data_IF_532616360421
#
_entry.id   IF_532616360421
#
_cell.length_a   1.000
_cell.length_b   1.000
_cell.length_c   1.000
_cell.angle_alpha   90.00
_cell.angle_beta   90.00
_cell.angle_gamma   90.00
#
_symmetry.space_group_name_H-M   'P 1'
#
loop_
_entity.id
_entity.type
_entity.pdbx_description
1 polymer ?
#
# COMPACT_ATOMS: atom_id res chain seq x y z
N UNK A 1 19.10 -30.68 -7.45
CA UNK A 1 17.85 -30.04 -7.31
C UNK A 1 17.89 -29.30 -8.74
N UNK A 2 16.92 -29.17 -9.27
CA UNK A 2 16.42 -28.95 -10.13
C UNK A 2 15.04 -27.72 -8.76
N UNK A 3 15.48 -26.54 -8.69
CA UNK A 3 14.63 -25.22 -8.01
C UNK A 3 13.91 -25.11 -9.50
N UNK A 4 12.68 -25.75 -9.51
CA UNK A 4 11.66 -25.11 -10.57
C UNK A 4 11.38 -23.92 -9.90
N UNK A 5 11.66 -22.34 -10.76
CA UNK A 5 11.01 -21.17 -9.89
C UNK A 5 9.45 -21.51 -10.65
N UNK A 6 8.45 -21.64 -9.56
CA UNK A 6 7.16 -21.03 -9.57
C UNK A 6 6.95 -20.09 -9.81
N UNK A 7 6.56 -19.90 -11.40
CA UNK A 7 6.56 -18.36 -11.84
C UNK A 7 5.22 -17.93 -10.55
N UNK A 8 4.85 -16.53 -10.07
CA UNK A 8 3.99 -16.33 -9.58
C UNK A 8 2.49 -16.50 -10.21
N UNK A 9 2.59 -16.63 -11.47
CA UNK A 9 1.63 -16.46 -12.52
C UNK A 9 1.25 -17.85 -12.09
N UNK A 10 1.57 -18.66 -11.80
CA UNK A 10 1.51 -20.40 -11.59
C UNK A 10 0.39 -20.57 -10.38
N UNK A 11 0.59 -19.57 -9.41
CA UNK A 11 0.32 -19.48 -8.01
C UNK A 11 -1.57 -19.68 -7.85
N UNK A 12 -2.24 -20.85 -7.27
CA UNK A 12 -3.18 -20.94 -6.72
C UNK A 12 -4.01 -19.75 -5.83
N UNK A 13 -4.85 -18.41 -6.01
CA UNK A 13 -5.38 -17.25 -5.13
C UNK A 13 -5.48 -17.80 -4.10
N UNK A 14 -5.82 -18.56 -3.47
CA UNK A 14 -5.12 -18.98 -2.10
C UNK A 14 -3.77 -18.86 -1.49
N UNK A 15 -2.66 -19.50 -2.39
CA UNK A 15 -1.40 -18.74 -1.96
C UNK A 15 -0.70 -17.54 -2.07
N UNK A 16 -1.35 -17.05 -3.33
CA UNK A 16 -1.09 -15.28 -3.20
C UNK A 16 -1.67 -14.85 -2.19
N UNK A 17 -2.59 -14.68 -1.73
CA UNK A 17 -3.25 -14.51 -0.67
C UNK A 17 -2.19 -14.63 0.93
N UNK A 18 -2.04 -15.96 1.11
CA UNK A 18 -1.21 -15.94 2.10
C UNK A 18 0.14 -15.38 2.10
N UNK A 19 0.69 -15.39 0.72
CA UNK A 19 2.02 -14.80 0.33
C UNK A 19 1.97 -13.05 0.56
N UNK A 20 0.55 -12.72 0.48
CA UNK A 20 0.33 -11.05 0.76
C UNK A 20 0.17 -10.70 2.44
N UNK A 21 -0.53 -12.18 3.28
CA UNK A 21 -0.06 -11.76 4.50
C UNK A 21 1.17 -11.96 4.88
N UNK A 22 1.73 -13.02 5.05
CA UNK A 22 3.01 -13.35 5.39
C UNK A 22 4.14 -11.75 4.49
N UNK A 23 3.48 -11.22 4.00
CA UNK A 23 4.77 -10.16 3.46
C UNK A 23 3.86 -8.87 4.19
N UNK A 24 2.68 -8.70 4.87
CA UNK A 24 2.21 -7.52 5.87
C UNK A 24 2.80 -7.67 6.77
N UNK A 25 2.83 -9.19 7.84
CA UNK A 25 3.84 -9.44 8.95
C UNK A 25 5.29 -8.75 8.75
N UNK A 26 5.56 -9.62 8.13
CA UNK A 26 7.19 -9.24 7.46
C UNK A 26 7.62 -7.42 7.57
N UNK A 27 6.26 -6.76 6.62
CA UNK A 27 6.71 -5.18 6.87
C UNK A 27 6.36 -4.68 8.06
N UNK A 28 5.46 -5.39 8.72
CA UNK A 28 5.37 -4.44 10.34
C UNK A 28 6.36 -5.07 11.08
N UNK A 29 7.14 -6.33 10.96
CA UNK A 29 8.09 -6.59 11.58
C UNK A 29 9.13 -5.88 11.39
N UNK A 30 9.55 -5.43 9.89
CA UNK A 30 10.67 -4.80 9.67
C UNK A 30 10.48 -3.26 10.60
N UNK A 31 9.35 -2.81 10.08
CA UNK A 31 8.25 -1.29 11.05
C UNK A 31 8.88 -1.40 11.82
N UNK A 32 8.60 -2.36 13.34
CA UNK A 32 8.89 -2.55 14.80
C UNK A 32 10.43 -2.19 15.02
N UNK A 33 11.16 -2.78 13.78
CA UNK A 33 12.64 -2.95 14.11
C UNK A 33 13.14 -1.72 13.85
N UNK A 34 13.01 -1.70 12.70
CA UNK A 34 13.45 -0.06 12.45
C UNK A 34 12.97 1.21 13.10
N UNK A 35 11.69 1.50 13.88
CA UNK A 35 11.25 2.01 14.72
C UNK A 35 11.99 1.99 16.22
N UNK A 36 12.34 0.94 16.79
CA UNK A 36 13.47 0.13 17.94
C UNK A 36 14.58 1.34 17.63
N UNK A 37 14.98 0.35 16.28
CA UNK A 37 16.53 1.08 16.04
C UNK A 37 16.43 3.16 16.11
N UNK A 38 15.70 3.39 15.46
CA UNK A 38 15.67 4.39 15.07
C UNK A 38 15.17 5.90 15.96
N UNK A 39 13.78 5.18 16.20
CA UNK A 39 13.49 6.33 17.56
C UNK A 39 14.22 6.08 18.97
N UNK A 40 14.56 7.20 19.02
CA UNK A 40 15.13 7.78 20.41
C UNK A 40 14.45 7.96 21.80
N UNK A 41 13.15 7.77 21.28
CA UNK A 41 12.04 8.02 22.39
C UNK A 41 10.48 7.26 21.73
N UNK A 42 10.29 7.03 22.80
CA UNK A 42 8.94 6.13 22.48
C UNK A 42 7.62 7.16 22.37
N UNK A 43 7.82 8.65 22.98
CA UNK A 43 7.05 9.94 22.48
C UNK A 43 6.43 10.13 20.90
N UNK A 44 8.38 10.18 20.30
CA UNK A 44 8.24 10.63 18.88
C UNK A 44 7.59 9.37 18.25
N UNK A 45 7.56 8.18 18.48
CA UNK A 45 6.69 7.24 17.86
C UNK A 45 4.96 7.56 18.09
N UNK A 46 4.64 8.03 18.71
CA UNK A 46 3.36 8.15 19.76
C UNK A 46 2.35 9.18 19.07
N UNK A 47 3.63 10.81 18.91
CA UNK A 47 2.82 11.86 18.00
C UNK A 47 2.50 12.23 17.06
N UNK A 48 2.83 10.35 15.93
CA UNK A 48 2.36 9.99 14.87
C UNK A 48 1.15 9.71 14.84
N UNK A 49 0.58 8.98 15.97
CA UNK A 49 -0.97 8.53 15.93
C UNK A 49 -1.86 9.68 16.52
N UNK A 50 -2.04 10.40 16.03
CA UNK A 50 -3.40 11.28 16.11
C UNK A 50 -4.49 11.03 15.73
N UNK A 51 -5.56 11.01 16.79
CA UNK A 51 -6.57 10.23 17.11
C UNK A 51 -7.86 11.88 16.07
N UNK A 52 -7.89 12.01 15.64
CA UNK A 52 -8.68 12.97 15.00
C UNK A 52 -9.48 12.71 13.93
N UNK A 53 -11.37 12.29 14.26
CA UNK A 53 -11.75 11.44 13.26
C UNK A 53 -12.12 11.61 12.45
N UNK A 54 -12.32 13.39 12.85
CA UNK A 54 -13.20 14.54 11.31
C UNK A 54 -12.29 14.12 10.10
N UNK A 55 -10.81 14.40 10.90
CA UNK A 55 -9.57 14.76 9.69
C UNK A 55 -9.21 13.42 9.24
N UNK A 56 -9.22 12.29 9.90
CA UNK A 56 -9.13 11.02 9.19
C UNK A 56 -10.32 10.57 8.61
N UNK A 57 -11.31 10.84 8.55
CA UNK A 57 -13.09 10.53 7.52
C UNK A 57 -12.64 11.93 6.44
N UNK A 58 -12.37 13.07 6.99
CA UNK A 58 -12.24 14.25 5.46
C UNK A 58 -10.69 14.44 5.05
N UNK A 59 -10.18 14.30 5.28
CA UNK A 59 -8.32 14.21 4.55
C UNK A 59 -8.67 12.74 3.73
N UNK A 60 -8.40 12.01 4.91
CA UNK A 60 -8.16 10.70 4.19
C UNK A 60 -8.99 10.49 3.25
N UNK A 61 -10.59 10.26 3.45
CA UNK A 61 -11.70 9.95 1.97
C UNK A 61 -11.22 10.97 1.02
N UNK A 62 -11.13 12.11 0.79
CA UNK A 62 -11.11 12.70 -0.26
C UNK A 62 -9.93 12.31 -1.19
N UNK A 63 -8.73 12.29 -0.13
CA UNK A 63 -7.38 11.48 -0.76
C UNK A 63 -8.05 10.13 -1.12
N UNK A 64 -8.10 9.56 -0.57
CA UNK A 64 -8.98 8.18 -1.05
C UNK A 64 -9.73 8.05 -2.43
N UNK A 65 -10.58 9.08 -2.49
CA UNK A 65 -11.71 9.04 -3.68
C UNK A 65 -10.73 9.93 -4.88
N UNK A 66 -9.67 10.84 -3.99
CA UNK A 66 -8.86 11.79 -5.11
C UNK A 66 -7.76 10.67 -5.60
N UNK A 67 -7.44 9.22 -5.43
CA UNK A 67 -6.70 8.52 -6.08
C UNK A 67 -7.72 7.57 -6.71
N UNK A 68 -8.66 6.80 -6.61
CA UNK A 68 -9.19 6.48 -6.87
C UNK A 68 -9.85 6.88 -8.33
N UNK A 69 -10.53 8.13 -8.52
CA UNK A 69 -10.70 8.67 -9.62
C UNK A 69 -9.60 8.81 -10.54
N UNK A 70 -8.62 9.19 -10.36
CA UNK A 70 -7.27 9.45 -10.58
C UNK A 70 -6.75 7.91 -11.61
N UNK A 71 -6.99 6.74 -11.02
CA UNK A 71 -7.21 5.49 -11.31
C UNK A 71 -7.84 5.05 -12.67
N UNK A 72 -9.07 5.72 -12.05
CA UNK A 72 -10.27 5.24 -13.17
C UNK A 72 -10.03 6.39 -14.12
N UNK A 73 -9.62 7.30 -14.14
CA UNK A 73 -9.25 8.29 -15.47
C UNK A 73 -8.18 7.54 -16.26
N UNK A 74 -7.04 7.11 -15.59
CA UNK A 74 -5.88 6.69 -16.21
C UNK A 74 -6.63 5.55 -17.11
N UNK A 75 -7.15 4.39 -16.44
CA UNK A 75 -7.76 3.28 -17.32
C UNK A 75 -8.12 4.02 -18.54
N UNK A 76 -9.08 5.04 -18.33
CA UNK A 76 -9.49 5.35 -19.67
C UNK A 76 -8.80 6.09 -20.53
N UNK A 77 -8.15 6.94 -20.32
CA UNK A 77 -6.42 7.66 -21.21
C UNK A 77 -5.48 6.71 -21.61
N UNK A 78 -4.74 5.86 -21.17
CA UNK A 78 -4.21 5.03 -21.41
C UNK A 78 -4.42 3.72 -21.64
N UNK A 79 -3.89 2.83 -22.35
CA UNK A 79 -4.11 1.89 -23.27
C UNK A 79 -3.78 0.43 -21.90
N UNK A 80 -4.97 -0.51 -22.07
CA UNK A 80 -5.32 -1.46 -20.75
C UNK A 80 -4.07 -2.30 -20.47
N UNK A 81 -2.99 -2.21 -21.82
CA UNK A 81 -1.87 -3.23 -21.58
C UNK A 81 -0.96 -2.78 -20.58
N UNK A 82 -0.95 -1.01 -20.44
CA UNK A 82 -0.28 -0.33 -19.21
C UNK A 82 -0.48 -0.84 -17.81
N UNK A 83 -1.59 -1.13 -17.27
CA UNK A 83 -2.32 -1.73 -16.16
C UNK A 83 -1.73 -2.64 -15.90
N UNK A 84 -1.45 -3.69 -16.75
CA UNK A 84 -1.28 -5.49 -17.31
C UNK A 84 0.16 -5.76 -15.74
N UNK A 85 -0.58 -6.44 -14.41
CA UNK A 85 0.27 -6.62 -13.57
C UNK A 85 0.77 -8.33 -13.51
N UNK A 86 0.04 -9.03 -14.71
CA UNK A 86 0.13 -10.25 -15.01
C UNK A 86 -1.27 -10.88 -14.48
N UNK A 87 -2.10 -10.57 -14.20
CA UNK A 87 -3.32 -10.90 -13.39
C UNK A 87 -3.17 -11.22 -12.38
N UNK A 88 -2.52 -10.39 -11.47
CA UNK A 88 -2.13 -10.98 -10.16
C UNK A 88 -2.81 -10.71 -9.21
N UNK A 89 -3.46 -9.31 -9.45
CA UNK A 89 -4.52 -8.72 -8.73
C UNK A 89 -5.51 -9.20 -8.65
N UNK A 90 -6.13 -9.45 -10.19
CA UNK A 90 -7.84 -10.50 -10.30
C UNK A 90 -7.21 -11.62 -9.32
N UNK A 91 -6.63 -12.72 -9.67
CA UNK A 91 -6.29 -13.45 -9.10
C UNK A 91 -6.23 -13.48 -7.25
N UNK A 92 -5.99 -12.73 -7.08
CA UNK A 92 -5.66 -12.19 -5.18
C UNK A 92 -7.03 -12.26 -4.55
N UNK A 93 -8.46 -11.47 -5.40
CA UNK A 93 -9.35 -10.72 -5.30
C UNK A 93 -10.25 -11.86 -5.70
N UNK A 94 -10.17 -12.36 -6.34
CA UNK A 94 -11.05 -13.26 -7.10
C UNK A 94 -12.05 -14.37 -5.98
N UNK A 95 -12.77 -14.06 -5.74
CA UNK A 95 -13.74 -15.41 -5.05
C UNK A 95 -13.52 -14.94 -3.75
N UNK A 96 -12.82 -13.40 -2.84
CA UNK A 96 -12.70 -13.19 -1.74
C UNK A 96 -14.12 -12.61 -1.26
N UNK A 97 -14.31 -12.70 0.06
CA UNK A 97 -15.76 -12.27 0.10
C UNK A 97 -15.26 -10.67 0.83
N UNK A 98 -16.93 -9.68 1.24
CA UNK A 98 -16.61 -8.88 1.48
C UNK A 98 -15.75 -8.41 2.53
N UNK A 99 -15.83 -9.36 3.83
CA UNK A 99 -15.29 -9.48 4.88
C UNK A 99 -13.96 -9.74 4.78
N UNK A 100 -13.72 -11.00 4.31
CA UNK A 100 -11.97 -11.04 4.00
C UNK A 100 -10.84 -9.75 3.25
N UNK A 101 -11.98 -9.16 2.54
CA UNK A 101 -11.41 -8.03 1.84
C UNK A 101 -11.34 -6.68 2.70
N UNK A 102 -12.03 -6.03 3.47
CA UNK A 102 -12.48 -5.30 4.54
C UNK A 102 -10.93 -5.54 5.20
N UNK A 103 -10.82 -6.97 6.00
CA UNK A 103 -9.72 -6.74 6.67
C UNK A 103 -8.38 -7.03 6.37
N UNK A 104 -8.28 -7.84 4.85
CA UNK A 104 -6.85 -7.77 4.63
C UNK A 104 -6.24 -6.01 3.66
N UNK A 105 -7.02 -5.56 3.16
CA UNK A 105 -6.99 -3.92 2.89
C UNK A 105 -6.59 -2.93 3.81
N UNK A 106 -7.25 -3.51 5.11
CA UNK A 106 -6.80 -2.69 6.54
C UNK A 106 -5.48 -3.13 6.68
N UNK A 107 -5.14 -4.32 6.98
CA UNK A 107 -3.84 -4.52 7.03
C UNK A 107 -3.01 -4.36 6.34
N UNK A 108 -2.83 -4.49 5.11
CA UNK A 108 -1.72 -3.68 3.80
C UNK A 108 -1.85 -2.45 4.16
N UNK A 109 -2.66 -1.44 4.24
CA UNK A 109 -3.15 -0.19 4.50
C UNK A 109 -2.27 0.35 5.49
N UNK A 110 -2.26 -0.53 7.17
CA UNK A 110 -1.73 -0.32 8.33
C UNK A 110 -0.04 -0.57 8.06
N UNK A 111 0.43 -1.87 7.73
CA UNK A 111 1.19 -2.45 8.15
C UNK A 111 2.18 -1.44 6.92
N UNK A 112 1.68 -1.07 5.43
CA UNK A 112 2.35 -0.19 4.36
C UNK A 112 2.89 1.75 5.04
N UNK A 113 1.88 2.25 5.43
CA UNK A 113 1.52 3.46 5.96
C UNK A 113 2.74 3.08 7.17
N UNK A 114 2.67 2.35 8.03
CA UNK A 114 3.68 2.48 9.50
C UNK A 114 4.97 2.37 9.37
N UNK A 115 5.47 1.45 8.23
CA UNK A 115 6.60 1.11 7.65
C UNK A 115 7.38 2.40 7.07
N UNK A 116 6.80 2.71 5.67
CA UNK A 116 6.63 3.77 5.25
C UNK A 116 6.55 5.40 5.49
N UNK A 117 5.87 5.43 5.85
CA UNK A 117 5.43 7.13 6.38
C UNK A 117 5.72 7.07 7.95
N UNK A 118 5.33 6.25 8.84
CA UNK A 118 5.94 6.08 10.32
C UNK A 118 6.94 5.91 10.52
N UNK A 119 7.90 5.42 9.76
CA UNK A 119 9.36 5.07 10.29
C UNK A 119 10.24 5.15 9.02
N UNK A 120 9.81 5.00 7.77
CA UNK A 120 11.02 5.29 6.70
C UNK A 120 11.12 6.88 6.28
N UNK A 121 9.89 7.24 6.26
CA UNK A 121 9.55 9.37 6.08
C UNK A 121 10.54 9.82 7.12
N UNK A 122 9.55 9.63 8.26
CA UNK A 122 9.96 10.20 9.57
C UNK A 122 11.77 10.49 9.46
N UNK A 123 12.70 9.57 9.29
CA UNK A 123 13.91 9.63 9.16
C UNK A 123 14.99 9.81 7.81
N UNK A 124 14.01 9.31 6.58
CA UNK A 124 15.14 9.81 5.54
C UNK A 124 14.29 10.27 4.57
N UNK A 125 13.26 11.11 5.15
CA UNK A 125 12.13 12.19 3.92
C UNK A 125 11.47 11.17 2.81
N UNK A 126 10.49 12.24 2.42
CA UNK A 126 9.98 11.80 1.35
C UNK A 126 10.37 10.78 0.33
N UNK A 127 11.28 11.59 -0.30
CA UNK A 127 11.91 10.99 -1.54
C UNK A 127 12.45 9.60 -1.60
N UNK A 128 13.39 9.13 -0.39
CA UNK A 128 13.85 8.23 0.26
C UNK A 128 12.28 7.11 0.16
N UNK A 129 11.69 7.33 1.31
CA UNK A 129 10.14 6.53 1.06
C UNK A 129 9.72 6.23 0.32
N UNK A 130 8.96 6.97 -0.53
CA UNK A 130 8.57 7.20 -2.05
C UNK A 130 9.01 6.04 -2.67
N UNK A 131 10.44 5.99 -2.92
CA UNK A 131 11.35 5.18 -3.91
C UNK A 131 11.76 3.65 -3.25
N UNK A 132 11.87 3.94 -2.42
CA UNK A 132 11.69 2.33 -1.57
C UNK A 132 10.69 1.45 -1.86
N UNK A 133 9.18 2.48 -1.19
CA UNK A 133 7.97 2.01 -1.61
C UNK A 133 8.02 1.05 -3.01
N UNK A 134 8.40 2.18 -4.18
CA UNK A 134 8.36 1.28 -5.25
C UNK A 134 9.28 1.04 -5.72
N UNK A 135 10.13 0.55 -5.48
CA UNK A 135 11.29 -0.50 -5.32
C UNK A 135 10.60 -1.76 -5.16
N UNK A 136 10.05 -1.67 -3.90
CA UNK A 136 9.75 -2.94 -3.14
C UNK A 136 8.10 -3.56 -3.94
N UNK A 137 7.97 -2.72 -4.65
CA UNK A 137 6.83 -3.60 -6.16
C UNK A 137 7.64 -4.00 -6.68
N UNK A 138 8.21 -5.10 -6.52
CA UNK A 138 9.17 -5.45 -7.61
C UNK A 138 8.54 -6.10 -8.83
N UNK A 139 7.34 -6.28 -8.82
CA UNK A 139 6.64 -6.67 -9.92
C UNK A 139 6.48 -5.48 -11.27
N UNK A 140 6.25 -4.33 -10.49
CA UNK A 140 5.76 -3.09 -11.10
C UNK A 140 7.28 -2.39 -11.89
N UNK A 141 8.91 -3.10 -11.20
CA UNK A 141 10.08 -2.47 -12.11
C UNK A 141 9.79 -2.57 -13.16
N UNK A 142 9.59 -4.34 -13.88
CA UNK A 142 9.88 -4.25 -15.34
C UNK A 142 8.62 -3.44 -16.11
N UNK A 143 7.60 -3.13 -15.71
CA UNK A 143 6.18 -2.15 -15.76
C UNK A 143 6.48 -1.07 -15.91
N UNK A 144 7.07 -0.15 -17.03
CA UNK A 144 7.57 1.56 -16.27
C UNK A 144 6.50 2.18 -16.42
N UNK A 145 5.11 2.10 -16.82
CA UNK A 145 3.88 2.74 -16.42
C UNK A 145 3.57 2.50 -14.58
N UNK A 146 3.21 1.38 -14.38
CA UNK A 146 2.82 0.82 -12.97
C UNK A 146 4.09 1.24 -11.70
N UNK A 147 5.25 1.33 -12.27
CA UNK A 147 6.27 1.60 -11.52
C UNK A 147 6.06 3.08 -11.10
N UNK A 148 6.17 4.35 -12.59
CA UNK A 148 5.35 5.21 -12.59
C UNK A 148 4.62 5.58 -11.54
N UNK A 149 3.62 4.87 -11.43
CA UNK A 149 2.37 5.21 -11.19
C UNK A 149 1.92 4.87 -9.51
N UNK A 150 2.85 3.95 -9.15
CA UNK A 150 2.60 3.70 -7.82
C UNK A 150 4.01 4.31 -7.04
N UNK A 151 5.11 5.05 -7.80
CA UNK A 151 5.61 5.95 -7.27
C UNK A 151 5.40 7.03 -6.80
N UNK A 152 4.40 7.77 -8.09
CA UNK A 152 4.07 8.78 -7.36
C UNK A 152 2.57 8.63 -6.56
N UNK A 153 2.17 8.13 -6.66
CA UNK A 153 0.92 7.82 -5.44
C UNK A 153 1.39 7.77 -3.85
N UNK A 154 2.76 6.49 -4.30
CA UNK A 154 4.06 7.03 -2.78
C UNK A 154 4.08 8.45 -2.20
N UNK A 155 4.31 9.19 -3.64
CA UNK A 155 4.45 10.62 -3.15
C UNK A 155 3.48 11.76 -2.23
N UNK A 156 2.19 10.98 -2.95
CA UNK A 156 0.89 11.66 -2.79
C UNK A 156 0.81 11.82 -1.52
N UNK A 157 0.65 10.01 -0.78
CA UNK A 157 0.79 9.86 0.40
C UNK A 157 1.88 10.47 1.71
N UNK A 158 2.77 10.60 0.99
CA UNK A 158 4.17 11.09 1.67
C UNK A 158 3.93 12.30 1.88
N UNK A 159 3.04 13.26 1.24
CA UNK A 159 2.70 14.59 0.81
C UNK A 159 1.73 14.91 1.88
N UNK A 160 0.49 14.20 2.06
CA UNK A 160 0.00 14.02 3.01
C UNK A 160 0.22 13.80 4.39
N UNK A 161 0.90 12.72 4.56
CA UNK A 161 1.33 12.17 5.29
C UNK A 161 2.30 13.61 6.87
N UNK A 162 3.11 14.28 5.83
CA UNK A 162 4.27 15.52 6.30
C UNK A 162 3.57 16.96 6.61
N UNK A 163 2.30 16.54 5.54
CA UNK A 163 1.10 17.85 6.29
C UNK A 163 0.49 17.68 7.12
N UNK A 164 0.11 16.58 7.40
CA UNK A 164 -0.68 16.51 8.70
C UNK A 164 0.06 15.24 9.98
N UNK A 165 1.05 15.33 9.38
CA UNK A 165 2.20 14.64 11.00
C UNK A 165 0.70 13.31 11.28
N UNK A 166 -0.06 12.50 10.65
CA UNK A 166 -1.28 11.90 11.34
C UNK A 166 -1.21 10.66 10.33
N UNK A 167 -0.60 9.10 10.88
CA UNK A 167 -0.81 7.94 10.17
C UNK A 167 -2.01 7.54 10.08
N UNK A 168 -2.93 8.13 11.26
CA UNK A 168 -4.18 7.20 11.23
C UNK A 168 -4.87 7.94 9.50
N UNK A 169 -4.63 9.47 9.10
CA UNK A 169 -5.13 9.70 7.98
C UNK A 169 -4.59 9.10 6.65
N UNK A 170 -3.51 8.80 6.61
CA UNK A 170 -2.91 7.92 5.28
C UNK A 170 -3.26 6.11 5.68
N UNK A 171 -2.86 5.51 6.67
CA UNK A 171 -3.90 4.50 7.08
C UNK A 171 -5.23 4.21 6.13
N UNK A 172 -5.72 4.97 7.06
CA UNK A 172 -7.88 4.80 6.37
C UNK A 172 -7.45 5.24 4.85
N UNK A 173 -6.69 6.36 4.30
CA UNK A 173 -6.87 6.64 2.94
C UNK A 173 -6.38 5.34 2.21
N UNK A 174 -5.34 4.66 2.76
CA UNK A 174 -5.02 3.33 1.88
C UNK A 174 -5.48 2.35 1.61
N UNK A 175 -6.01 1.58 3.24
CA UNK A 175 -7.22 0.66 3.30
C UNK A 175 -8.33 1.06 2.23
N UNK A 176 -9.10 2.61 2.13
CA UNK A 176 -9.96 2.69 1.16
C UNK A 176 -9.91 2.78 -0.21
N UNK A 177 -8.77 3.13 -0.23
CA UNK A 177 -8.58 2.89 -2.11
C UNK A 177 -8.70 1.49 -2.23
N UNK A 178 -7.60 0.91 -1.71
CA UNK A 178 -7.32 -0.83 -1.71
C UNK A 178 -8.88 -1.69 -1.40
N UNK A 179 -9.50 -1.03 -0.28
CA UNK A 179 -10.90 -1.78 -0.39
C UNK A 179 -11.52 -1.39 -1.80
N UNK A 180 -11.89 0.05 -2.35
CA UNK A 180 -12.35 0.12 -3.45
C UNK A 180 -12.21 -0.56 -4.41
N UNK A 181 -10.46 -0.50 -4.82
CA UNK A 181 -10.25 -1.13 -6.04
C UNK A 181 -10.52 -2.87 -6.24
N UNK A 182 -10.25 -3.45 -4.76
CA UNK A 182 -10.31 -5.11 -4.57
C UNK A 182 -12.10 -5.25 -4.61
N UNK A 183 -13.13 -4.76 -4.61
CA UNK A 183 -14.26 -4.59 -4.66
C UNK A 183 -15.01 -4.56 -6.23
N UNK A 184 -14.07 -3.83 -7.10
CA UNK A 184 -14.10 -3.88 -8.60
C UNK A 184 -13.48 -5.62 -9.33
N UNK A 185 -12.28 -5.59 -8.39
CA UNK A 185 -11.17 -6.80 -8.89
C UNK A 185 -12.04 -8.02 -8.63
N UNK A 186 -13.11 -8.49 -7.41
CA UNK A 186 -13.33 -9.62 -6.75
C UNK A 186 -14.46 -10.64 -6.98
N UNK A 187 -14.80 -10.07 -8.83
CA UNK A 187 -15.90 -10.87 -9.21
C UNK A 187 -15.12 -12.56 -9.76
#
# INVERSE_FOLDING_TARGET
MNIQRHNIEDMSPKEIRLNLYITQFIIIGIGCLLAYILFRDIKSVYSLWKWEPVSILIIGGLLAIGIVLLDYVAMRVFPESWFDDGGINDKMFQGMSVMHLLVITFIIGFAEEFLFRGVVQTHFGIVIASLVFAVLHIRYITKPFLFCFVCFISFVFGYVFEWTGNLFITIFAHFLVDFIMGLQLRK
#
